data_IF_980058139545
#
_entry.id   IF_980058139545
#
_cell.length_a   1.000
_cell.length_b   1.000
_cell.length_c   1.000
_cell.angle_alpha   90.00
_cell.angle_beta   90.00
_cell.angle_gamma   90.00
#
_symmetry.space_group_name_H-M   'P 1'
#
loop_
_entity.id
_entity.type
_entity.pdbx_description
1 polymer ?
#
# COMPACT_ATOMS: atom_id res chain seq x y z
N UNK A 1 -7.29 5.08 4.21
CA UNK A 1 -7.63 4.20 5.12
C UNK A 1 -7.42 2.73 5.00
N UNK A 2 -7.67 2.21 4.29
CA UNK A 2 -7.24 1.42 3.76
C UNK A 2 -6.23 0.41 3.61
N UNK A 3 -4.92 1.11 3.50
CA UNK A 3 -3.83 0.97 3.58
C UNK A 3 -3.37 0.55 5.36
N UNK A 4 -3.74 1.17 5.82
CA UNK A 4 -2.92 1.09 7.11
C UNK A 4 -3.87 -0.04 8.36
N UNK A 5 -4.72 -0.31 7.81
CA UNK A 5 -5.85 -1.73 8.17
C UNK A 5 -4.49 -3.20 7.65
N UNK A 6 -4.24 -3.16 6.54
CA UNK A 6 -3.05 -4.26 6.48
C UNK A 6 -1.77 -4.45 6.94
N UNK A 7 -1.40 -3.30 7.94
CA UNK A 7 -0.30 -3.40 8.65
C UNK A 7 -0.40 -4.28 9.89
N UNK A 8 -1.39 -4.02 10.76
CA UNK A 8 -1.73 -4.64 12.16
C UNK A 8 -1.74 -6.23 11.77
N UNK A 9 -2.30 -6.86 10.77
CA UNK A 9 -2.19 -8.24 10.27
C UNK A 9 -0.93 -8.70 9.92
N UNK A 10 0.00 -8.82 9.79
CA UNK A 10 1.39 -8.68 10.00
C UNK A 10 1.90 -8.56 10.95
N UNK A 11 1.53 -8.15 12.30
CA UNK A 11 1.89 -8.19 13.69
C UNK A 11 3.05 -6.40 13.83
N UNK A 12 2.86 -5.72 12.56
CA UNK A 12 3.33 -4.44 13.02
C UNK A 12 2.68 -3.15 13.28
N UNK A 13 2.45 -2.89 14.29
CA UNK A 13 1.48 -1.61 14.86
C UNK A 13 2.03 -0.03 14.56
N UNK A 14 1.20 0.44 13.88
CA UNK A 14 1.66 1.57 14.11
C UNK A 14 1.89 2.35 15.33
N UNK A 15 3.15 3.28 15.49
CA UNK A 15 3.12 4.24 16.65
C UNK A 15 2.24 5.25 16.58
N UNK A 16 1.35 5.68 17.49
CA UNK A 16 0.13 6.93 17.87
C UNK A 16 1.23 7.77 17.54
N UNK A 17 1.19 8.41 16.45
CA UNK A 17 1.21 10.30 15.98
C UNK A 17 -0.13 10.65 16.29
N UNK A 18 -0.33 11.41 17.56
CA UNK A 18 -0.98 12.01 17.39
C UNK A 18 -0.71 13.94 16.78
N UNK A 19 -1.18 13.49 15.57
CA UNK A 19 -1.24 15.24 14.59
C UNK A 19 -2.47 15.68 14.49
N UNK A 20 -2.96 16.55 15.35
CA UNK A 20 -3.99 17.77 15.73
C UNK A 20 -4.02 18.30 13.78
N UNK A 21 -4.90 17.80 13.29
CA UNK A 21 -5.29 18.50 11.94
C UNK A 21 -5.87 20.13 12.24
N UNK A 22 -4.88 21.16 11.19
CA UNK A 22 -5.94 22.69 11.57
C UNK A 22 -6.93 22.91 10.33
N UNK A 23 -8.33 23.12 11.31
CA UNK A 23 -9.15 23.74 10.57
C UNK A 23 -8.57 24.57 9.37
N UNK A 24 -9.20 23.81 8.03
CA UNK A 24 -9.78 24.63 7.10
C UNK A 24 -9.03 26.27 6.70
N UNK A 25 -8.32 26.26 6.10
CA UNK A 25 -7.91 27.07 5.03
C UNK A 25 -7.81 26.60 3.93
N UNK A 26 -8.46 27.68 2.83
CA UNK A 26 -8.04 27.77 1.66
C UNK A 26 -6.65 27.45 1.17
N UNK A 27 -7.03 26.04 0.17
CA UNK A 27 -5.65 25.17 -0.29
C UNK A 27 -5.62 25.44 -1.79
N UNK A 28 -4.50 26.74 -2.00
CA UNK A 28 -4.09 26.84 -3.43
C UNK A 28 -3.83 25.82 -4.31
N UNK A 29 -4.22 26.37 -5.44
CA UNK A 29 -4.15 24.77 -6.41
C UNK A 29 -2.81 24.09 -6.70
N UNK A 30 -1.73 24.91 -6.38
CA UNK A 30 0.09 24.03 -6.35
C UNK A 30 -0.24 23.17 -4.96
N UNK A 31 -0.84 23.63 -4.11
CA UNK A 31 -0.88 22.43 -2.86
C UNK A 31 -1.33 21.18 -3.27
N UNK A 32 -2.18 21.00 -4.29
CA UNK A 32 -2.99 19.84 -4.57
C UNK A 32 -1.89 19.37 -5.14
N UNK A 33 -0.59 19.20 -5.81
CA UNK A 33 0.50 18.32 -6.31
C UNK A 33 1.30 17.99 -5.03
N UNK A 34 0.84 18.42 -4.23
CA UNK A 34 1.78 17.92 -2.57
C UNK A 34 1.44 16.52 -2.31
N UNK A 35 0.04 16.27 -2.85
CA UNK A 35 -0.28 14.78 -2.15
C UNK A 35 0.12 13.52 -3.15
N UNK A 36 0.72 14.03 -4.19
CA UNK A 36 1.63 12.78 -4.59
C UNK A 36 2.33 11.98 -4.29
N UNK A 37 2.78 12.12 -2.88
CA UNK A 37 4.32 11.79 -1.92
C UNK A 37 3.28 10.54 -1.00
N UNK A 38 3.55 9.16 -1.53
CA UNK A 38 3.48 8.27 0.12
C UNK A 38 3.19 8.99 0.80
N UNK A 39 2.55 8.53 1.63
CA UNK A 39 2.53 8.53 3.64
C UNK A 39 3.47 7.74 4.10
N UNK A 40 4.33 8.16 4.71
CA UNK A 40 5.45 7.31 5.91
C UNK A 40 4.71 7.34 6.78
N UNK A 41 4.71 6.06 7.58
CA UNK A 41 4.37 5.60 9.38
C UNK A 41 5.63 5.25 9.70
N UNK A 42 6.43 5.78 10.77
CA UNK A 42 7.10 4.56 11.65
C UNK A 42 6.52 3.02 12.64
N UNK A 43 6.81 1.83 12.30
CA UNK A 43 6.57 1.30 12.51
C UNK A 43 7.00 0.47 14.32
N UNK A 44 6.54 0.19 15.11
CA UNK A 44 6.69 -0.01 16.13
C UNK A 44 7.49 -1.63 16.39
N UNK A 45 7.72 -1.98 15.65
CA UNK A 45 8.65 -3.36 15.28
C UNK A 45 9.21 -3.42 13.75
N UNK A 46 10.17 -3.63 13.38
CA UNK A 46 11.70 -3.98 12.33
C UNK A 46 10.60 -5.39 12.19
N UNK A 47 10.61 -5.54 10.25
CA UNK A 47 10.20 -6.77 9.82
C UNK A 47 10.76 -6.92 8.83
N UNK A 48 9.98 -8.22 7.97
CA UNK A 48 10.50 -8.41 6.50
C UNK A 48 9.79 -7.20 5.84
N UNK A 49 9.81 -6.83 4.44
CA UNK A 49 9.67 -6.09 3.44
C UNK A 49 8.46 -6.32 2.73
N UNK A 50 7.50 -6.21 2.90
CA UNK A 50 5.80 -6.39 2.50
C UNK A 50 5.48 -5.50 1.62
N UNK A 51 4.82 -5.84 0.22
CA UNK A 51 4.23 -5.54 -0.52
C UNK A 51 3.33 -5.70 -0.33
N UNK A 52 2.10 -5.01 0.12
CA UNK A 52 1.06 -5.23 0.17
C UNK A 52 -0.06 -4.30 -1.09
N UNK A 53 -0.65 -5.49 -1.86
CA UNK A 53 -1.76 -4.93 -3.39
C UNK A 53 -2.69 -4.15 -3.02
N UNK A 54 -3.53 -3.98 -1.72
CA UNK A 54 -4.17 -3.32 -1.25
C UNK A 54 -5.80 -4.11 -1.62
N UNK A 55 -6.87 -3.73 -1.78
CA UNK A 55 -8.18 -4.18 -2.39
C UNK A 55 -8.82 -3.79 -3.61
N UNK A 56 -9.80 -3.68 -4.05
CA UNK A 56 -10.31 -3.55 -5.49
C UNK A 56 -10.86 -1.94 -5.49
N UNK A 57 -11.81 -1.66 -4.63
CA UNK A 57 -11.94 0.05 -4.75
C UNK A 57 -11.01 0.78 -3.90
N UNK A 58 -10.93 1.84 -4.38
CA UNK A 58 -10.06 3.21 -3.52
C UNK A 58 -8.78 2.62 -3.01
N UNK A 59 -8.10 1.59 -4.08
CA UNK A 59 -7.05 1.16 -3.58
C UNK A 59 -6.05 2.12 -3.58
N UNK A 60 -4.80 1.61 -2.89
CA UNK A 60 -3.82 2.23 -2.14
C UNK A 60 -2.96 0.70 -2.03
N UNK A 61 -1.76 1.01 -2.28
CA UNK A 61 -0.34 0.23 -1.79
C UNK A 61 0.67 0.21 -0.72
N UNK A 62 0.78 -0.73 0.07
CA UNK A 62 1.36 -0.43 1.19
C UNK A 62 2.87 -0.94 1.04
N UNK A 63 3.74 -0.51 1.04
CA UNK A 63 5.12 -1.43 1.12
C UNK A 63 5.80 -1.08 2.50
N UNK A 64 6.20 -2.17 3.14
CA UNK A 64 7.34 -2.15 4.30
C UNK A 64 8.73 -2.43 3.95
N UNK A 65 9.43 -1.92 4.78
CA UNK A 65 10.95 -1.67 4.79
C UNK A 65 11.57 -1.50 5.90
N UNK A 66 12.17 -2.44 6.87
CA UNK A 66 12.46 -2.16 8.30
C UNK A 66 11.39 -1.88 9.38
N UNK A 67 11.22 -0.44 10.02
CA UNK A 67 10.26 -0.08 10.89
C UNK A 67 9.41 1.04 10.11
N UNK A 68 9.52 0.81 8.54
CA UNK A 68 9.14 1.95 7.80
C UNK A 68 7.82 1.39 6.94
N UNK A 69 6.37 1.81 6.66
CA UNK A 69 5.52 1.95 5.94
C UNK A 69 5.41 2.97 5.21
N UNK A 70 5.52 2.48 3.79
CA UNK A 70 5.22 3.71 2.82
C UNK A 70 4.00 3.35 1.98
N UNK A 71 2.69 4.04 2.40
CA UNK A 71 1.29 4.36 1.69
C UNK A 71 1.35 5.06 0.81
N UNK A 72 0.96 4.47 -0.85
CA UNK A 72 0.87 5.46 -2.03
C UNK A 72 -0.24 6.23 -1.65
N UNK A 73 -0.40 7.00 -2.58
CA UNK A 73 -1.29 8.33 -3.31
C UNK A 73 -2.61 6.86 -3.73
N UNK A 74 -3.99 7.34 -3.61
CA UNK A 74 -4.78 6.79 -4.15
C UNK A 74 -4.58 6.42 -5.78
N UNK A 75 -4.69 5.03 -5.48
CA UNK A 75 -4.17 4.44 -7.26
C UNK A 75 -5.71 4.56 -7.58
N UNK A 76 -6.78 3.79 -6.85
CA UNK A 76 -8.30 4.15 -7.42
C UNK A 76 -9.18 2.81 -7.72
N UNK A 77 -10.08 3.02 -8.57
CA UNK A 77 -11.14 1.56 -8.80
C UNK A 77 -10.14 0.85 -9.65
N UNK A 78 -9.77 -0.48 -9.75
CA UNK A 78 -9.17 -1.57 -10.13
C UNK A 78 -10.21 -1.82 -11.43
N UNK A 79 -11.40 -1.89 -11.36
CA UNK A 79 -12.42 -1.99 -12.79
C UNK A 79 -11.56 -1.09 -13.78
N UNK A 80 -11.21 -0.27 -13.69
CA UNK A 80 -10.99 0.87 -14.83
C UNK A 80 -9.28 0.30 -15.38
N UNK A 81 -8.94 0.20 -16.52
CA UNK A 81 -7.68 0.02 -17.32
C UNK A 81 -6.70 0.66 -16.49
N UNK A 82 -7.16 1.98 -16.55
CA UNK A 82 -6.24 3.30 -16.22
C UNK A 82 -5.64 2.93 -14.81
N UNK A 83 -6.27 2.53 -13.68
CA UNK A 83 -6.32 2.26 -12.09
C UNK A 83 -5.07 0.98 -12.44
N UNK A 84 -6.03 -0.04 -13.31
CA UNK A 84 -4.48 -1.14 -13.50
C UNK A 84 -3.39 -0.55 -13.66
N UNK A 85 -3.04 0.26 -14.95
CA UNK A 85 -1.59 0.67 -15.32
C UNK A 85 -0.96 1.37 -14.24
N UNK A 86 -1.97 2.41 -13.25
CA UNK A 86 -1.58 3.23 -11.98
C UNK A 86 -1.05 2.27 -11.14
N UNK A 87 -1.41 1.01 -10.81
CA UNK A 87 -1.03 -0.08 -9.55
C UNK A 87 0.54 -0.60 -10.24
N UNK A 88 0.89 -1.29 -11.40
CA UNK A 88 1.87 -1.12 -11.60
C UNK A 88 2.75 -0.62 -11.72
N UNK A 89 2.71 1.01 -12.20
CA UNK A 89 3.59 2.19 -12.25
C UNK A 89 3.76 2.12 -10.39
N UNK A 90 2.92 2.50 -10.42
CA UNK A 90 3.32 2.22 -8.35
C UNK A 90 3.85 1.79 -7.67
N UNK A 91 3.62 0.55 -8.07
CA UNK A 91 4.58 -0.82 -7.21
C UNK A 91 6.13 -0.38 -8.01
N UNK A 92 6.19 -0.47 -9.55
CA UNK A 92 7.34 -0.33 -9.92
C UNK A 92 8.10 1.03 -9.15
N UNK A 93 7.50 1.92 -9.13
CA UNK A 93 7.67 3.56 -8.64
C UNK A 93 8.35 2.91 -7.11
N UNK A 94 7.82 2.47 -6.01
CA UNK A 94 7.38 2.25 -4.69
C UNK A 94 8.85 1.47 -4.68
N UNK A 95 9.17 0.42 -5.31
CA UNK A 95 9.74 -0.57 -4.91
C UNK A 95 11.71 0.13 -5.56
N UNK A 96 11.26 0.54 -6.56
CA UNK A 96 12.77 1.48 -6.92
C UNK A 96 13.13 2.74 -6.06
N UNK A 97 12.44 3.62 -5.69
CA UNK A 97 12.33 4.94 -4.35
C UNK A 97 12.99 4.15 -3.59
N UNK A 98 12.28 3.83 -2.72
CA UNK A 98 12.76 3.11 -1.72
C UNK A 98 13.80 1.74 -1.39
N UNK A 99 14.20 1.37 -2.77
CA UNK A 99 15.57 0.49 -2.83
C UNK A 99 14.91 -0.84 -1.94
N UNK A 100 13.54 -1.30 -2.34
CA UNK A 100 12.63 -2.06 -1.64
C UNK A 100 12.55 -3.40 -2.56
N UNK A 101 13.01 -4.59 -2.12
CA UNK A 101 12.94 -6.01 -2.09
C UNK A 101 12.05 -6.82 -1.63
N UNK A 102 10.77 -6.66 -1.85
CA UNK A 102 9.71 -7.40 -1.07
C UNK A 102 10.22 -9.18 -0.72
N UNK A 103 10.06 -9.39 0.66
CA UNK A 103 10.22 -10.86 0.89
C UNK A 103 8.88 -11.37 0.36
N UNK A 104 7.47 -11.02 0.87
CA UNK A 104 6.10 -11.10 0.48
C UNK A 104 5.41 -10.55 -0.37
N UNK A 105 4.25 -11.35 -0.88
CA UNK A 105 2.99 -10.05 -1.52
C UNK A 105 2.22 -10.36 -0.73
N UNK A 106 1.25 -9.41 0.14
CA UNK A 106 0.45 -9.57 0.55
C UNK A 106 -1.11 -8.71 -0.67
N UNK A 107 -1.90 -9.71 -0.40
CA UNK A 107 -3.17 -9.86 -1.27
C UNK A 107 -4.63 -9.90 -0.25
N UNK A 108 -5.88 -9.21 -1.25
CA UNK A 108 -6.79 -10.13 -0.68
C UNK A 108 -7.13 -11.62 -1.14
N UNK A 109 -8.53 -11.84 -0.08
CA UNK A 109 -8.43 -13.41 -0.07
C UNK A 109 -9.13 -13.71 -1.59
N UNK A 110 -10.21 -12.88 -2.15
CA UNK A 110 -10.81 -12.93 -3.23
C UNK A 110 -9.75 -12.85 -4.44
N UNK A 111 -10.97 -13.94 -5.31
CA UNK A 111 -9.48 -14.81 -6.58
C UNK A 111 -9.66 -13.62 -7.41
N UNK A 112 -11.10 -12.85 -7.76
CA UNK A 112 -11.34 -12.40 -8.94
C UNK A 112 -10.60 -10.78 -9.38
N UNK A 113 -10.14 -10.42 -7.42
CA UNK A 113 -9.86 -9.18 -7.79
C UNK A 113 -8.48 -8.99 -8.52
N UNK A 114 -8.70 -8.23 -9.37
CA UNK A 114 -7.38 -7.83 -10.17
C UNK A 114 -6.15 -7.51 -9.22
N UNK A 115 -5.96 -6.96 -8.13
CA UNK A 115 -5.17 -6.73 -7.03
C UNK A 115 -4.42 -7.99 -6.58
N UNK A 116 -5.23 -9.23 -6.50
CA UNK A 116 -4.95 -10.30 -6.01
C UNK A 116 -4.43 -11.31 -7.28
N UNK A 117 -4.94 -11.21 -8.83
CA UNK A 117 -4.12 -11.55 -9.83
C UNK A 117 -2.80 -10.82 -10.20
N UNK A 118 -2.38 -9.56 -9.55
CA UNK A 118 -1.38 -9.06 -10.03
C UNK A 118 -0.62 -9.27 -8.85
N UNK A 119 -0.78 -9.32 -7.61
CA UNK A 119 -0.07 -10.01 -6.85
C UNK A 119 0.73 -11.10 -7.30
N UNK A 120 0.19 -12.27 -7.72
CA UNK A 120 0.38 -13.74 -8.09
C UNK A 120 1.51 -13.37 -9.05
N UNK A 121 1.01 -12.61 -10.01
CA UNK A 121 1.78 -12.49 -11.19
C UNK A 121 3.14 -12.21 -10.70
N UNK A 122 3.28 -10.60 -9.97
CA UNK A 122 4.54 -9.85 -9.73
C UNK A 122 5.30 -10.84 -8.45
N UNK A 123 4.22 -11.69 -7.41
CA UNK A 123 5.24 -12.68 -6.75
C UNK A 123 5.91 -13.98 -7.60
N UNK A 124 5.20 -14.22 -8.66
CA UNK A 124 6.06 -14.95 -9.24
C UNK A 124 7.39 -14.68 -10.28
N UNK A 125 7.47 -13.58 -11.00
CA UNK A 125 8.31 -13.15 -10.92
C UNK A 125 9.34 -12.67 -10.32
N UNK A 126 9.32 -12.21 -9.23
CA UNK A 126 10.14 -12.74 -8.29
C UNK A 126 11.19 -13.46 -7.22
N UNK A 127 9.84 -14.70 -7.77
CA UNK A 127 10.27 -16.17 -7.35
C UNK A 127 10.33 -15.78 -5.57
N UNK A 128 9.03 -15.18 -5.02
CA UNK A 128 8.75 -15.05 -3.48
C UNK A 128 6.95 -15.25 -3.17
N UNK A 129 6.72 -16.10 -2.03
CA UNK A 129 5.31 -16.38 -1.62
C UNK A 129 4.43 -15.10 -1.65
N UNK A 130 3.62 -15.29 -1.53
CA UNK A 130 2.09 -14.53 -1.60
C UNK A 130 1.19 -14.72 -0.23
N UNK A 131 0.89 -14.26 0.57
CA UNK A 131 -0.10 -14.16 1.94
C UNK A 131 -1.35 -13.79 1.59
N UNK A 132 -2.18 -14.21 1.42
CA UNK A 132 -3.78 -14.24 1.31
C UNK A 132 -4.17 -13.37 2.75
N UNK A 133 -4.97 -12.34 2.24
CA UNK A 133 -5.54 -11.86 3.95
C UNK A 133 -6.80 -10.97 3.74
N UNK A 134 -7.51 -11.56 4.24
CA UNK A 134 -9.33 -11.53 4.62
C UNK A 134 -9.62 -10.05 4.49
N UNK A 135 -10.39 -9.70 4.13
CA UNK A 135 -10.68 -7.79 3.98
C UNK A 135 -11.03 -7.73 5.16
N UNK A 136 -11.95 -8.35 5.76
CA UNK A 136 -12.35 -8.02 7.42
C UNK A 136 -11.50 -7.60 8.17
N UNK A 137 -10.37 -9.06 8.18
CA UNK A 137 -9.33 -8.91 9.08
C UNK A 137 -8.47 -7.74 9.02
N UNK A 138 -8.26 -7.11 8.12
CA UNK A 138 -7.77 -6.26 7.54
C UNK A 138 -8.31 -4.64 8.14
N UNK A 139 -9.22 -4.81 8.84
CA UNK A 139 -9.88 -3.42 9.49
C UNK A 139 -10.40 -3.73 10.64
#
# INVERSE_FOLDING_TARGET
>A
MAAACWLGLIGLQPVAAKRQLPSNQHIPSILRLANLHDHRITLTVSGPSVLACGAWLKNTICLTQNNQAYISPLVGDLSTIDARSRLDKTVQRMCREYSAQAAVVAHDLHPDFYSTQFAHAFAQQLNIPTLAVQHHHAH
#
